data_IF_012330563644
#
_entry.id   IF_012330563644
#
_cell.length_a   1.000
_cell.length_b   1.000
_cell.length_c   1.000
_cell.angle_alpha   90.00
_cell.angle_beta   90.00
_cell.angle_gamma   90.00
#
_symmetry.space_group_name_H-M   'P 1'
#
loop_
_entity.id
_entity.type
_entity.pdbx_description
1 polymer ?
#
# COMPACT_ATOMS: atom_id res chain seq x y z
N UNK A 1 5.21 -9.08 27.38
CA UNK A 1 6.08 -8.33 26.27
C UNK A 1 5.99 -9.29 24.82
N UNK A 2 5.60 -8.91 23.75
CA UNK A 2 5.04 -8.99 22.45
C UNK A 2 6.23 -8.41 22.06
N UNK A 3 7.02 -9.97 21.68
CA UNK A 3 7.80 -9.83 20.28
C UNK A 3 7.19 -10.26 19.02
N UNK A 4 7.13 -9.55 18.17
CA UNK A 4 7.14 -9.38 16.86
C UNK A 4 7.95 -10.00 16.57
N UNK A 5 8.32 -11.78 15.98
CA UNK A 5 8.53 -12.44 15.16
C UNK A 5 8.95 -11.93 13.88
N UNK A 6 9.70 -11.39 13.33
CA UNK A 6 10.01 -10.87 11.96
C UNK A 6 9.83 -12.57 11.14
N UNK A 7 8.31 -12.23 10.59
CA UNK A 7 8.57 -13.10 9.45
C UNK A 7 9.41 -12.92 8.63
N UNK A 8 10.68 -13.51 8.68
CA UNK A 8 11.42 -13.15 7.02
C UNK A 8 11.21 -14.03 6.31
N UNK A 9 10.20 -13.31 5.36
CA UNK A 9 9.50 -14.38 4.12
C UNK A 9 10.22 -14.29 2.88
N UNK A 10 11.39 -15.29 2.66
CA UNK A 10 11.99 -15.58 2.06
C UNK A 10 11.27 -16.01 1.26
N UNK A 11 11.39 -14.97 -0.35
CA UNK A 11 10.72 -15.30 -1.30
C UNK A 11 11.45 -14.46 -2.44
N UNK A 12 11.56 -15.16 -3.41
CA UNK A 12 12.92 -14.66 -4.71
C UNK A 12 11.93 -13.57 -5.39
N UNK A 13 10.70 -12.67 -4.53
CA UNK A 13 10.43 -11.24 -5.24
C UNK A 13 10.86 -10.26 -3.92
N UNK A 14 11.62 -9.11 -4.64
CA UNK A 14 12.48 -8.43 -3.59
C UNK A 14 10.91 -7.78 -2.54
N UNK A 15 11.34 -6.87 -1.47
CA UNK A 15 10.67 -6.63 -0.18
C UNK A 15 9.17 -5.95 -0.97
N UNK A 16 8.11 -5.51 -1.23
CA UNK A 16 6.75 -5.04 -1.24
C UNK A 16 6.50 -3.75 -0.50
N UNK A 17 6.02 -2.78 -0.77
CA UNK A 17 4.74 -1.45 0.01
C UNK A 17 3.87 -1.97 -0.79
N UNK A 18 2.90 -2.10 0.02
CA UNK A 18 1.37 -1.54 -0.20
C UNK A 18 1.08 -0.09 0.10
N UNK A 19 -0.07 0.60 -0.53
CA UNK A 19 -0.30 1.90 -0.44
C UNK A 19 -1.79 2.11 -1.14
N UNK A 20 -2.55 2.25 0.19
CA UNK A 20 -4.18 2.53 -0.60
C UNK A 20 -3.81 3.89 -0.99
N UNK A 21 -4.65 4.34 -2.52
CA UNK A 21 -4.76 4.90 -2.94
C UNK A 21 -6.49 5.35 -3.50
N UNK A 22 -6.73 6.76 -3.70
CA UNK A 22 -8.07 7.11 -4.08
C UNK A 22 -8.20 8.43 -4.93
N UNK A 23 -9.10 9.27 -5.21
CA UNK A 23 -9.16 10.67 -6.19
C UNK A 23 -8.99 11.63 -6.06
N UNK A 24 -8.30 11.25 -4.27
CA UNK A 24 -8.37 12.53 -3.49
C UNK A 24 -6.32 13.04 -3.69
N UNK A 25 -6.48 14.26 -3.17
CA UNK A 25 -4.92 15.27 -3.29
C UNK A 25 -4.03 14.40 -2.28
N UNK A 26 -4.53 13.98 -0.94
CA UNK A 26 -3.90 13.73 0.06
C UNK A 26 -3.50 11.85 -0.80
N UNK A 27 -4.16 11.25 -1.60
CA UNK A 27 -3.41 10.34 -2.14
C UNK A 27 -2.25 10.36 -3.47
N UNK A 28 -2.09 11.65 -3.61
CA UNK A 28 -1.21 11.96 -4.52
C UNK A 28 0.04 12.14 -3.50
N UNK A 29 -0.02 13.36 -2.82
CA UNK A 29 0.76 13.14 -1.80
C UNK A 29 1.75 11.86 -0.62
N UNK A 30 0.79 10.93 -0.93
CA UNK A 30 1.11 9.77 -0.18
C UNK A 30 1.92 8.76 -0.84
N UNK A 31 1.63 9.05 -2.41
CA UNK A 31 2.76 8.56 -3.27
C UNK A 31 4.17 9.36 -2.95
N UNK A 32 4.28 10.20 -3.25
CA UNK A 32 4.90 11.09 -2.96
C UNK A 32 6.13 10.69 -1.98
N UNK A 33 5.45 10.71 -0.87
CA UNK A 33 5.98 10.01 0.45
C UNK A 33 6.66 9.24 0.72
N UNK A 34 6.10 8.04 -0.01
CA UNK A 34 5.81 6.20 0.12
C UNK A 34 7.74 6.20 -0.93
N UNK A 35 7.34 6.44 -1.75
CA UNK A 35 8.58 7.07 -2.58
C UNK A 35 9.87 7.20 -2.03
N UNK A 36 9.96 8.23 -1.51
CA UNK A 36 10.83 9.18 -0.59
C UNK A 36 11.09 8.48 0.71
N UNK A 37 10.44 7.88 0.97
CA UNK A 37 10.72 7.67 2.78
C UNK A 37 10.84 5.62 2.21
N UNK A 38 9.45 4.77 1.83
CA UNK A 38 9.62 3.95 1.93
C UNK A 38 9.93 2.72 0.92
N UNK A 39 10.52 3.38 0.05
CA UNK A 39 10.38 2.54 -1.33
C UNK A 39 12.46 2.24 -1.60
N UNK A 40 13.20 1.00 -1.22
CA UNK A 40 14.29 0.54 -1.63
C UNK A 40 14.59 0.34 -2.94
N UNK A 41 15.79 0.58 -3.44
CA UNK A 41 16.08 -0.42 -4.92
C UNK A 41 15.73 -1.59 -4.60
N UNK A 42 15.25 -1.70 -5.76
CA UNK A 42 15.03 -3.40 -5.82
C UNK A 42 13.46 -3.80 -5.38
N UNK A 43 12.59 -3.03 -4.42
CA UNK A 43 11.70 -3.04 -3.82
C UNK A 43 10.23 -2.11 -5.20
N UNK A 44 8.90 -3.37 -4.67
CA UNK A 44 7.98 -2.82 -5.43
C UNK A 44 6.64 -2.81 -4.26
N UNK A 45 6.80 -0.89 -5.68
CA UNK A 45 5.50 -0.45 -4.55
C UNK A 45 3.80 -0.96 -5.23
N UNK A 46 3.05 -1.30 -4.76
CA UNK A 46 1.50 -2.22 -4.66
C UNK A 46 0.68 -1.06 -4.46
N UNK A 47 0.07 -0.29 -5.40
CA UNK A 47 -1.08 0.86 -5.13
C UNK A 47 -2.31 -0.48 -5.11
N UNK A 48 -3.16 0.10 -4.20
CA UNK A 48 -4.41 -0.37 -4.13
C UNK A 48 -5.89 0.62 -4.04
N UNK A 49 -6.56 0.35 -5.06
CA UNK A 49 -7.49 1.45 -5.06
C UNK A 49 -8.95 0.85 -5.04
N UNK A 50 -9.38 0.99 -4.12
CA UNK A 50 -11.17 0.50 -3.43
C UNK A 50 -11.93 0.73 -4.78
N UNK A 51 -12.48 0.03 -5.39
CA UNK A 51 -13.74 0.84 -6.23
C UNK A 51 -14.62 1.07 -5.17
N UNK A 52 -15.55 1.80 -4.53
CA UNK A 52 -17.22 1.87 -4.26
C UNK A 52 -17.83 1.34 -4.40
N UNK A 53 -18.78 0.47 -4.42
CA UNK A 53 -20.15 -0.12 -5.05
C UNK A 53 -21.23 1.50 -4.50
N UNK A 54 -21.20 1.84 -5.34
CA UNK A 54 -22.53 2.95 -5.22
C UNK A 54 -23.94 2.00 -3.98
N UNK A 55 -24.18 2.27 -2.97
CA UNK A 55 -25.19 1.15 -2.43
C UNK A 55 -26.45 1.71 -3.15
N UNK A 56 -27.37 1.06 -4.16
CA UNK A 56 -28.53 1.08 -4.29
C UNK A 56 -29.22 0.85 -3.16
N UNK A 57 -29.62 1.77 -2.85
CA UNK A 57 -30.79 2.00 -1.61
C UNK A 57 -32.25 1.54 -2.53
N UNK A 58 -32.62 -0.05 -1.50
CA UNK A 58 -34.33 0.39 -1.92
C UNK A 58 -35.02 0.77 -2.21
N UNK A 59 -35.40 1.57 -3.02
CA UNK A 59 -37.04 2.16 -2.90
C UNK A 59 -37.79 1.43 -2.16
#
# INVERSE_FOLDING_TARGET
MWTSKQVEKKGEGGAAVALAVDKDKGSQVALKWAVDNLLGKGQTLILIHVKEKLQSVPQ
#
